data_IF_000147731100
#
_entry.id   IF_000147731100
#
_cell.length_a   1.000
_cell.length_b   1.000
_cell.length_c   1.000
_cell.angle_alpha   90.00
_cell.angle_beta   90.00
_cell.angle_gamma   90.00
#
_symmetry.space_group_name_H-M   'P 1'
#
loop_
_entity.id
_entity.type
_entity.pdbx_description
1 polymer ?
#
# COMPACT_ATOMS: atom_id res chain seq x y z
N UNK A 1 -32.06 -6.27 -27.71
CA UNK A 1 -30.64 -6.08 -28.69
C UNK A 1 -29.36 -6.35 -27.86
N UNK A 2 -29.16 -7.74 -27.13
CA UNK A 2 -27.63 -8.14 -26.68
C UNK A 2 -26.89 -7.16 -26.58
N UNK A 3 -26.07 -6.36 -25.81
CA UNK A 3 -25.01 -6.26 -26.22
C UNK A 3 -23.79 -7.11 -26.96
N UNK A 4 -23.13 -7.09 -27.62
CA UNK A 4 -22.04 -8.13 -27.64
C UNK A 4 -20.99 -7.58 -27.52
N UNK A 5 -20.28 -7.54 -26.29
CA UNK A 5 -19.49 -8.31 -25.34
C UNK A 5 -18.32 -8.51 -25.33
N UNK A 6 -17.02 -8.17 -25.94
CA UNK A 6 -15.94 -9.28 -26.71
C UNK A 6 -14.73 -9.30 -25.38
N UNK A 7 -14.38 -10.12 -24.95
CA UNK A 7 -13.30 -10.47 -24.13
C UNK A 7 -11.98 -10.29 -24.78
N UNK A 8 -10.54 -9.69 -24.19
CA UNK A 8 -9.71 -8.96 -24.21
C UNK A 8 -8.51 -8.84 -22.87
N UNK A 9 -7.39 -8.52 -23.84
CA UNK A 9 -6.98 -8.03 -22.73
C UNK A 9 -5.94 -6.61 -22.76
N UNK A 10 -5.71 -6.16 -21.58
CA UNK A 10 -5.13 -4.78 -22.10
C UNK A 10 -3.90 -4.60 -21.46
N UNK A 11 -2.57 -4.25 -21.75
CA UNK A 11 -1.57 -3.95 -21.05
C UNK A 11 -1.23 -2.31 -20.93
N UNK A 12 -1.67 -1.51 -19.48
CA UNK A 12 -1.23 -0.41 -19.30
C UNK A 12 -0.33 0.26 -19.67
N UNK A 13 -0.37 0.80 -20.70
CA UNK A 13 1.11 1.57 -21.44
C UNK A 13 1.05 2.79 -20.27
N UNK A 14 0.43 3.89 -19.90
CA UNK A 14 1.10 4.53 -18.93
C UNK A 14 -0.27 4.77 -17.72
N UNK A 15 -0.07 5.21 -16.53
CA UNK A 15 -1.12 5.21 -15.48
C UNK A 15 -0.68 6.38 -14.58
N UNK A 16 -1.57 7.31 -14.22
CA UNK A 16 -1.68 7.98 -13.28
C UNK A 16 -2.70 8.50 -12.16
N UNK A 17 -3.00 9.50 -11.23
CA UNK A 17 -4.03 9.58 -10.56
C UNK A 17 -4.07 11.03 -11.17
N UNK A 18 -5.82 11.35 -11.14
CA UNK A 18 -6.36 12.84 -11.39
C UNK A 18 -6.13 13.42 -10.26
N UNK A 19 -5.02 14.69 -10.82
CA UNK A 19 -4.61 15.79 -10.28
C UNK A 19 -3.56 15.64 -9.49
N UNK A 20 -2.40 15.02 -9.80
CA UNK A 20 -1.37 14.87 -9.72
C UNK A 20 -0.24 14.77 -10.94
N UNK A 21 0.56 15.81 -10.86
CA UNK A 21 1.24 15.62 -12.22
C UNK A 21 2.49 14.62 -12.69
N UNK A 22 2.64 13.87 -11.27
CA UNK A 22 3.79 13.06 -11.48
C UNK A 22 3.11 11.83 -11.67
N UNK A 23 3.96 10.85 -12.68
CA UNK A 23 3.52 9.69 -12.98
C UNK A 23 4.36 9.11 -11.21
N UNK A 24 3.94 8.12 -10.39
CA UNK A 24 4.28 8.35 -8.82
C UNK A 24 5.09 7.33 -9.07
N UNK A 25 6.14 7.83 -9.35
CA UNK A 25 7.88 7.30 -8.84
C UNK A 25 8.11 7.80 -7.50
N UNK A 26 7.97 7.22 -6.28
CA UNK A 26 8.37 7.43 -5.21
C UNK A 26 8.18 8.46 -4.26
N UNK A 27 7.81 9.62 -4.16
CA UNK A 27 7.66 10.11 -3.30
C UNK A 27 6.98 10.70 -1.74
N UNK A 28 5.74 9.86 -2.17
CA UNK A 28 4.60 10.52 -1.13
C UNK A 28 4.16 9.30 -0.16
N UNK A 29 4.83 8.66 0.67
CA UNK A 29 4.03 7.86 1.35
C UNK A 29 3.06 7.82 2.53
N UNK A 30 3.44 9.36 3.00
CA UNK A 30 2.19 9.52 4.41
C UNK A 30 1.25 10.32 4.14
N UNK A 31 1.55 11.25 3.39
CA UNK A 31 -0.10 11.62 2.61
C UNK A 31 -0.78 10.40 1.62
N UNK A 32 -0.36 9.73 1.35
CA UNK A 32 -1.19 8.72 0.51
C UNK A 32 -2.25 8.23 1.89
N UNK A 33 -1.81 7.46 3.07
CA UNK A 33 -2.21 6.59 3.92
C UNK A 33 -3.48 6.67 4.74
N UNK A 34 -3.71 8.19 4.58
CA UNK A 34 -5.28 8.96 5.15
C UNK A 34 -5.84 8.77 4.38
N UNK A 35 -5.79 8.80 2.78
CA UNK A 35 -6.59 9.47 1.56
C UNK A 35 -6.76 7.75 1.08
N UNK A 36 -5.85 7.23 1.02
CA UNK A 36 -6.01 5.30 1.13
C UNK A 36 -7.08 4.55 1.38
N UNK A 37 -7.56 5.00 2.93
CA UNK A 37 -8.73 4.09 3.36
C UNK A 37 -9.93 4.17 2.94
N UNK A 38 -10.35 4.97 2.35
CA UNK A 38 -11.30 5.32 2.24
C UNK A 38 -12.05 6.46 0.95
N UNK A 39 -11.90 5.67 -0.07
CA UNK A 39 -12.72 5.74 -1.17
C UNK A 39 -12.21 5.92 -2.96
N UNK A 40 -12.65 5.36 -3.70
CA UNK A 40 -12.86 5.07 -5.11
C UNK A 40 -11.47 5.65 -5.87
N UNK A 41 -10.25 5.37 -5.86
CA UNK A 41 -9.65 5.97 -6.66
C UNK A 41 -9.92 5.59 -8.02
N UNK A 42 -9.95 6.58 -8.84
CA UNK A 42 -9.81 7.12 -9.70
C UNK A 42 -8.61 6.82 -10.42
N UNK A 43 -8.35 6.63 -11.62
CA UNK A 43 -6.88 6.10 -12.25
C UNK A 43 -7.21 6.56 -13.66
N UNK A 44 -6.45 7.36 -14.20
CA UNK A 44 -6.21 7.82 -15.76
C UNK A 44 -4.80 7.11 -16.56
N UNK A 45 -5.92 5.94 -16.87
CA UNK A 45 -4.96 5.08 -17.13
C UNK A 45 -4.40 5.14 -19.37
N UNK A 46 -3.81 4.98 -19.42
CA UNK A 46 -3.77 4.25 -21.44
C UNK A 46 -3.68 2.91 -21.45
N UNK A 47 -4.68 2.51 -22.10
CA UNK A 47 -4.21 1.12 -21.93
C UNK A 47 -4.08 0.54 -23.89
N UNK A 48 -3.13 -0.18 -23.90
CA UNK A 48 -2.86 -1.33 -25.18
C UNK A 48 -3.76 -2.23 -25.27
N UNK A 49 -5.02 -2.10 -25.57
CA UNK A 49 -6.10 -3.09 -26.00
C UNK A 49 -5.58 -4.13 -27.36
N UNK A 50 -5.67 -5.57 -26.84
CA UNK A 50 -5.55 -6.27 -27.81
C UNK A 50 -7.09 -7.61 -27.45
N UNK A 51 -7.48 -7.61 -28.29
CA UNK A 51 -8.60 -8.28 -28.56
C UNK A 51 -8.70 -9.45 -29.76
N UNK A 52 -8.84 -10.94 -29.50
CA UNK A 52 -8.61 -11.67 -30.76
C UNK A 52 -9.20 -11.37 -31.86
N UNK A 53 -8.40 -10.92 -33.12
CA UNK A 53 -9.03 -10.65 -34.18
C UNK A 53 -8.84 -9.57 -34.44
N UNK A 54 -8.84 -8.63 -33.78
CA UNK A 54 -8.57 -7.09 -34.26
C UNK A 54 -7.23 -6.31 -33.98
N UNK A 55 -6.68 -5.50 -35.08
CA UNK A 55 -5.86 -4.69 -34.71
C UNK A 55 -5.39 -4.56 -33.19
N UNK A 56 -4.35 -4.35 -32.60
CA UNK A 56 -4.02 -4.08 -31.69
C UNK A 56 -3.81 -2.19 -30.96
N UNK A 57 -5.04 -1.74 -30.22
CA UNK A 57 -5.30 -0.13 -30.36
C UNK A 57 -5.10 0.92 -28.83
N UNK A 58 -4.71 1.53 -28.57
CA UNK A 58 -4.66 2.47 -27.54
C UNK A 58 -6.23 2.98 -27.29
N UNK A 59 -6.56 2.94 -25.69
CA UNK A 59 -7.73 3.92 -25.58
C UNK A 59 -7.08 4.74 -24.11
N UNK A 60 -7.28 5.59 -23.74
CA UNK A 60 -7.51 6.35 -22.56
C UNK A 60 -8.79 6.69 -21.88
N UNK A 61 -8.36 6.72 -20.67
CA UNK A 61 -9.78 7.09 -19.84
C UNK A 61 -9.28 6.83 -17.80
N UNK A 62 -10.49 7.41 -17.49
CA UNK A 62 -10.81 7.14 -16.24
C UNK A 62 -11.38 5.83 -15.72
N UNK A 63 -10.60 4.61 -15.10
CA UNK A 63 -11.37 3.73 -14.10
C UNK A 63 -11.15 3.93 -12.81
N UNK A 64 -11.92 3.16 -12.60
CA UNK A 64 -12.35 3.11 -10.97
C UNK A 64 -11.54 1.49 -10.48
N UNK A 65 -10.51 1.88 -9.89
CA UNK A 65 -9.75 0.54 -8.88
C UNK A 65 -10.71 0.08 -7.96
N UNK A 66 -11.47 -1.11 -7.18
CA UNK A 66 -11.64 -1.60 -6.78
C UNK A 66 -10.76 -1.71 -5.48
N UNK A 67 -11.16 -1.24 -3.88
CA UNK A 67 -10.73 -0.87 -2.57
C UNK A 67 -10.01 -2.12 -2.13
N UNK A 68 -11.16 -3.41 -3.10
CA UNK A 68 -10.54 -5.29 -2.04
C UNK A 68 -9.85 -5.77 -3.08
N UNK A 69 -9.22 -5.16 -4.36
CA UNK A 69 -7.53 -5.48 -4.68
C UNK A 69 -6.53 -4.78 -3.12
N UNK A 70 -7.01 -3.92 -2.17
CA UNK A 70 -6.29 -3.22 -1.10
C UNK A 70 -6.09 -3.93 -0.63
N UNK A 71 -7.08 -4.65 0.12
CA UNK A 71 -6.78 -5.52 1.44
C UNK A 71 -6.31 -7.28 1.84
N UNK A 72 -5.09 -7.08 0.95
CA UNK A 72 -4.72 -8.83 0.32
C UNK A 72 -3.09 -7.83 1.55
N UNK A 73 -2.56 -7.16 1.81
CA UNK A 73 -1.52 -6.93 2.76
C UNK A 73 -1.35 -5.67 3.63
N UNK A 74 -2.45 -5.22 3.80
CA UNK A 74 -2.36 -3.93 4.96
C UNK A 74 -1.54 -4.12 6.26
N UNK A 75 -0.74 -5.43 6.19
CA UNK A 75 0.45 -5.69 7.42
C UNK A 75 2.16 -5.03 6.93
N UNK A 76 2.20 -5.31 5.46
CA UNK A 76 4.02 -5.37 5.07
C UNK A 76 4.01 -4.57 4.24
N UNK A 77 3.55 -4.24 3.28
CA UNK A 77 3.89 -3.63 2.10
C UNK A 77 2.80 -2.46 1.37
N UNK A 78 2.98 -1.27 1.63
CA UNK A 78 2.25 -0.55 0.63
C UNK A 78 1.04 -0.33 0.10
N UNK A 79 0.42 0.88 -0.53
CA UNK A 79 -1.07 1.03 -1.33
C UNK A 79 -0.32 -0.25 -2.55
N UNK A 80 -0.80 -0.87 -3.28
CA UNK A 80 -0.89 -1.23 -4.90
C UNK A 80 -0.78 -0.30 -5.51
N UNK A 81 0.19 -0.34 -6.48
CA UNK A 81 0.94 0.40 -7.70
C UNK A 81 0.32 0.00 -8.82
N UNK A 82 -0.64 0.93 -9.40
CA UNK A 82 -0.57 0.45 -11.19
C UNK A 82 0.35 1.32 -11.93
N UNK A 83 0.89 0.49 -12.52
CA UNK A 83 2.44 0.84 -13.38
C UNK A 83 2.38 0.41 -14.64
N UNK A 84 2.63 0.98 -15.86
CA UNK A 84 3.03 0.77 -17.04
C UNK A 84 3.80 -0.80 -17.02
N UNK A 85 2.90 -1.64 -18.12
CA UNK A 85 3.07 -2.81 -18.17
C UNK A 85 2.60 -4.43 -17.43
N UNK A 86 1.62 -3.51 -16.74
CA UNK A 86 0.81 -4.49 -15.51
C UNK A 86 -0.16 -5.21 -17.08
N UNK A 87 -0.63 -6.33 -17.03
CA UNK A 87 -1.57 -7.49 -18.02
C UNK A 87 -3.19 -7.09 -17.33
N UNK A 88 -4.02 -6.51 -17.58
CA UNK A 88 -5.47 -6.67 -17.23
C UNK A 88 -6.30 -7.13 -18.17
N UNK A 89 -7.25 -8.19 -17.45
CA UNK A 89 -8.48 -8.62 -18.30
C UNK A 89 -9.49 -7.45 -18.55
N UNK A 90 -10.29 -7.52 -20.05
CA UNK A 90 -10.84 -6.02 -20.38
C UNK A 90 -12.05 -6.55 -21.02
N UNK A 91 -12.94 -6.00 -21.03
CA UNK A 91 -14.50 -6.36 -21.54
C UNK A 91 -14.44 -5.35 -22.50
N UNK A 92 -14.67 -5.70 -23.78
CA UNK A 92 -15.27 -4.55 -25.24
C UNK A 92 -16.29 -4.35 -25.56
N UNK A 93 -17.04 -3.17 -26.00
CA UNK A 93 -18.14 -3.24 -26.37
C UNK A 93 -18.34 -3.59 -27.93
N UNK A 94 -18.36 -4.13 -28.42
CA UNK A 94 -18.27 -4.58 -30.40
C UNK A 94 -18.71 -3.62 -30.84
N UNK A 95 -20.14 -2.50 -30.41
CA UNK A 95 -20.18 -1.82 -31.18
C UNK A 95 -19.12 -0.49 -30.60
N UNK A 96 -18.64 -0.70 -30.34
CA UNK A 96 -17.91 0.77 -30.18
C UNK A 96 -16.58 0.14 -29.13
N UNK A 97 -15.74 0.40 -30.10
CA UNK A 97 -13.99 -0.31 -29.44
C UNK A 97 -13.61 0.94 -28.35
N UNK A 98 -14.06 1.91 -28.44
CA UNK A 98 -13.57 3.17 -27.31
C UNK A 98 -13.85 2.46 -26.21
N UNK A 99 -15.09 1.84 -25.78
CA UNK A 99 -15.76 1.82 -25.17
C UNK A 99 -15.27 0.20 -24.14
N UNK A 100 -13.70 0.14 -23.54
CA UNK A 100 -13.36 -0.16 -22.32
C UNK A 100 -13.65 -0.63 -20.67
N UNK A 101 -13.65 -1.68 -20.46
CA UNK A 101 -13.97 -1.98 -18.90
C UNK A 101 -13.01 -2.90 -18.51
N UNK A 102 -12.10 -3.02 -17.55
CA UNK A 102 -11.51 -3.49 -16.92
C UNK A 102 -12.40 -4.41 -15.67
N UNK A 103 -11.99 -5.85 -15.78
CA UNK A 103 -12.58 -7.31 -15.62
C UNK A 103 -12.17 -7.57 -14.28
N UNK A 104 -11.80 -6.16 -13.77
CA UNK A 104 -11.43 -6.53 -11.99
C UNK A 104 -11.42 -7.87 -10.78
N UNK A 105 -12.89 -8.56 -11.30
CA UNK A 105 -12.70 -9.79 -10.88
C UNK A 105 -12.27 -11.29 -11.17
N UNK A 106 -11.98 -11.08 -12.81
CA UNK A 106 -10.94 -11.88 -13.55
C UNK A 106 -9.91 -12.08 -12.92
N UNK A 107 -9.26 -10.55 -12.86
CA UNK A 107 -7.57 -10.01 -12.76
C UNK A 107 -7.87 -10.83 -11.22
N UNK A 108 -8.60 -10.56 -10.32
CA UNK A 108 -8.04 -11.10 -9.05
C UNK A 108 -8.19 -12.80 -8.97
N UNK A 109 -9.32 -13.00 -9.56
CA UNK A 109 -9.53 -14.84 -9.59
C UNK A 109 -8.34 -16.06 -10.61
N UNK A 110 -7.13 -15.05 -11.47
CA UNK A 110 -6.36 -15.22 -12.21
C UNK A 110 -4.97 -15.23 -11.22
N UNK A 111 -5.00 -14.54 -10.61
CA UNK A 111 -3.81 -14.42 -9.57
C UNK A 111 -2.84 -13.68 -9.92
N UNK A 112 -3.55 -12.79 -10.90
CA UNK A 112 -2.70 -11.39 -11.56
C UNK A 112 -2.39 -10.54 -10.80
N UNK A 113 -2.86 -10.75 -9.73
CA UNK A 113 -3.15 -8.99 -8.75
C UNK A 113 -1.05 -9.50 -8.33
N UNK A 114 -0.71 -10.28 -8.53
CA UNK A 114 0.74 -10.52 -8.47
C UNK A 114 1.57 -9.52 -9.15
N UNK A 115 1.09 -9.23 -10.00
CA UNK A 115 1.50 -8.56 -11.02
C UNK A 115 1.61 -6.77 -10.42
N UNK A 116 0.79 -6.56 -9.61
CA UNK A 116 0.10 -5.49 -8.38
C UNK A 116 1.71 -4.84 -7.46
N UNK A 117 2.66 -6.25 -7.38
CA UNK A 117 3.46 -6.19 -6.46
C UNK A 117 4.77 -6.86 -6.85
N UNK A 118 5.53 -6.52 -7.95
CA UNK A 118 7.08 -6.78 -8.27
C UNK A 118 8.08 -7.46 -7.31
N UNK A 119 8.03 -6.57 -6.27
CA UNK A 119 9.13 -6.51 -5.43
C UNK A 119 8.77 -7.84 -4.37
N UNK A 120 8.16 -8.66 -4.52
CA UNK A 120 6.88 -10.22 -2.95
C UNK A 120 7.83 -11.02 -3.26
N UNK A 121 8.65 -11.93 -4.11
CA UNK A 121 8.72 -12.95 -4.18
C UNK A 121 9.58 -13.37 -2.65
N UNK A 122 10.58 -12.68 -2.34
CA UNK A 122 11.28 -12.98 -1.56
C UNK A 122 10.15 -12.95 -0.02
N UNK A 123 9.59 -11.95 -0.12
CA UNK A 123 8.39 -11.29 1.16
C UNK A 123 7.22 -12.41 0.94
N UNK A 124 6.57 -12.80 0.17
CA UNK A 124 5.90 -13.91 0.05
C UNK A 124 6.34 -14.93 0.21
N UNK A 125 7.50 -15.87 0.31
CA UNK A 125 7.88 -16.91 0.62
C UNK A 125 8.88 -16.66 2.24
N UNK A 126 9.08 -15.51 2.42
CA UNK A 126 8.95 -15.09 3.96
C UNK A 126 7.87 -15.02 4.70
N UNK A 127 6.74 -14.78 4.09
CA UNK A 127 4.91 -14.57 4.81
C UNK A 127 5.04 -15.84 4.70
N UNK A 128 5.09 -16.90 4.02
CA UNK A 128 4.29 -18.42 3.68
C UNK A 128 4.55 -19.00 4.91
N UNK A 129 6.18 -18.99 5.14
CA UNK A 129 7.02 -19.48 6.70
C UNK A 129 6.24 -19.09 7.54
N UNK A 130 6.30 -17.83 7.88
CA UNK A 130 5.60 -17.48 8.79
C UNK A 130 3.96 -18.02 9.12
N UNK A 131 3.73 -17.55 7.77
CA UNK A 131 2.03 -17.93 8.25
C UNK A 131 1.83 -19.45 8.32
N UNK A 132 2.51 -20.56 8.24
CA UNK A 132 2.83 -21.70 8.34
C UNK A 132 2.69 -21.98 9.91
N UNK A 133 3.89 -21.50 10.35
CA UNK A 133 4.45 -21.44 11.71
C UNK A 133 3.04 -20.69 12.35
N UNK A 134 2.30 -19.75 11.98
CA UNK A 134 1.28 -19.11 12.83
C UNK A 134 0.04 -20.36 12.86
N UNK A 135 -0.07 -20.98 11.94
CA UNK A 135 -0.90 -21.83 11.94
C UNK A 135 -0.86 -23.19 12.32
N UNK A 136 0.28 -23.84 12.73
CA UNK A 136 0.57 -24.81 13.93
C UNK A 136 0.32 -23.95 15.28
N UNK A 137 0.13 -23.01 15.56
CA UNK A 137 -0.18 -22.51 16.68
C UNK A 137 -1.82 -22.74 16.88
N UNK A 138 -2.88 -23.55 17.41
CA UNK A 138 -4.04 -23.64 17.85
C UNK A 138 -4.69 -22.48 18.90
N UNK A 139 -5.67 -21.82 18.53
CA UNK A 139 -6.28 -20.79 19.08
C UNK A 139 -6.44 -21.16 20.85
N UNK A 140 -5.76 -20.23 21.81
CA UNK A 140 -5.75 -20.25 23.20
C UNK A 140 -4.81 -19.70 23.29
N UNK A 141 -4.90 -18.23 23.46
CA UNK A 141 -4.10 -16.76 24.32
C UNK A 141 -3.33 -16.77 23.27
N UNK A 142 -3.44 -15.34 22.85
CA UNK A 142 -2.36 -14.80 21.34
C UNK A 142 -1.24 -14.90 22.67
N UNK A 143 -0.04 -15.50 22.40
CA UNK A 143 1.26 -15.33 23.39
C UNK A 143 1.87 -13.89 23.06
N UNK A 144 2.25 -13.71 24.41
CA UNK A 144 2.87 -12.27 23.93
C UNK A 144 3.82 -12.16 22.77
N UNK A 145 3.81 -11.36 21.72
CA UNK A 145 5.20 -11.00 20.90
C UNK A 145 6.30 -11.54 21.53
N UNK A 146 7.16 -12.06 21.29
CA UNK A 146 8.40 -12.32 21.60
C UNK A 146 9.19 -11.03 20.80
N UNK A 147 9.70 -10.54 22.11
CA UNK A 147 10.95 -9.14 22.16
C UNK A 147 12.27 -9.06 20.89
N UNK A 148 12.66 -8.88 20.14
CA UNK A 148 13.60 -8.42 19.49
C UNK A 148 14.63 -9.02 20.27
N UNK A 149 15.58 -9.85 19.80
CA UNK A 149 17.22 -10.05 20.45
C UNK A 149 18.00 -8.94 20.18
N UNK A 150 17.81 -8.16 19.62
CA UNK A 150 18.53 -6.77 19.66
C UNK A 150 18.24 -5.93 20.53
N UNK A 151 19.48 -4.69 20.90
CA UNK A 151 19.54 -3.78 21.69
C UNK A 151 17.69 -2.85 21.42
N UNK A 152 17.47 -2.07 22.02
CA UNK A 152 16.28 -1.05 21.33
C UNK A 152 17.13 0.33 20.37
N UNK A 153 16.59 0.89 19.87
CA UNK A 153 17.14 1.86 19.32
C UNK A 153 17.00 2.88 19.99
N UNK A 154 18.45 3.63 20.14
CA UNK A 154 19.21 4.67 21.08
C UNK A 154 19.19 5.93 20.67
N UNK A 155 19.04 6.75 21.04
CA UNK A 155 19.82 7.95 20.35
C UNK A 155 20.90 7.56 20.07
N UNK A 156 21.90 7.55 20.35
CA UNK A 156 23.40 6.96 20.05
C UNK A 156 23.23 6.20 18.86
N UNK A 157 22.67 5.59 18.51
CA UNK A 157 22.49 4.35 17.47
C UNK A 157 21.96 4.97 16.07
N UNK A 158 20.59 5.34 16.42
CA UNK A 158 19.52 6.27 15.38
C UNK A 158 19.34 7.80 16.36
N UNK A 159 19.97 8.80 15.97
CA UNK A 159 20.54 9.84 16.51
C UNK A 159 18.60 10.67 15.89
N UNK A 160 18.25 11.78 17.19
CA UNK A 160 16.60 12.06 16.69
C UNK A 160 16.64 12.49 15.56
N UNK A 161 15.94 12.57 14.89
CA UNK A 161 15.48 13.65 13.74
C UNK A 161 14.44 14.58 13.93
N UNK A 162 15.19 16.27 13.77
CA UNK A 162 14.61 17.01 14.18
C UNK A 162 14.59 17.46 16.23
N UNK A 163 15.12 16.64 16.58
CA UNK A 163 14.81 16.90 17.79
C UNK A 163 13.84 15.04 18.40
N UNK A 164 13.18 14.62 17.31
CA UNK A 164 12.16 13.61 17.94
C UNK A 164 12.60 11.73 17.57
N UNK A 165 13.11 11.56 18.63
CA UNK A 165 13.70 10.14 18.96
C UNK A 165 12.65 9.21 18.88
N UNK A 166 13.20 8.28 18.24
CA UNK A 166 12.70 6.45 17.88
C UNK A 166 11.17 6.57 18.68
N UNK A 167 11.48 6.44 20.10
CA UNK A 167 10.43 6.34 21.25
C UNK A 167 8.77 7.45 20.65
N UNK A 168 9.49 8.43 20.85
CA UNK A 168 8.79 9.46 20.81
C UNK A 168 7.69 9.81 19.54
N UNK A 169 8.51 9.09 17.84
CA UNK A 169 7.64 9.10 16.79
C UNK A 169 7.00 7.84 16.89
N UNK A 170 7.49 6.62 17.50
CA UNK A 170 6.53 5.59 17.62
C UNK A 170 5.14 5.58 18.61
N UNK A 171 5.28 6.25 19.60
CA UNK A 171 4.40 6.50 20.32
C UNK A 171 3.04 7.44 19.94
N UNK A 172 3.80 8.62 18.98
CA UNK A 172 3.29 9.51 18.60
C UNK A 172 2.51 8.62 16.95
N UNK A 173 2.90 7.42 16.39
CA UNK A 173 2.39 7.55 15.09
C UNK A 173 1.35 6.40 15.30
N UNK A 174 1.83 5.54 15.93
CA UNK A 174 1.04 4.13 15.91
C UNK A 174 -0.66 4.45 16.15
N UNK A 175 -0.79 4.96 17.40
CA UNK A 175 -2.22 5.13 17.21
C UNK A 175 -2.68 6.00 16.08
N UNK A 176 -2.30 6.87 15.56
CA UNK A 176 -2.62 7.15 14.46
C UNK A 176 -2.61 6.47 13.03
N UNK A 177 -1.95 5.99 12.85
CA UNK A 177 -1.61 4.53 12.04
C UNK A 177 -2.39 3.86 12.28
N UNK A 178 -2.94 3.09 13.44
CA UNK A 178 -4.00 2.25 13.94
C UNK A 178 -5.20 2.38 13.63
N UNK A 179 -5.77 3.67 13.13
CA UNK A 179 -6.76 4.87 12.78
C UNK A 179 -7.69 4.90 14.24
N UNK A 180 -7.11 4.79 15.77
CA UNK A 180 -7.44 5.15 17.02
C UNK A 180 -7.50 6.36 17.43
N UNK A 181 -6.75 7.02 16.57
CA UNK A 181 -7.32 8.69 17.02
C UNK A 181 -7.77 9.38 15.79
N UNK A 182 -9.19 10.19 16.04
CA UNK A 182 -9.73 11.05 14.63
C UNK A 182 -8.92 12.09 14.07
N UNK A 183 -9.27 12.12 12.77
CA UNK A 183 -8.07 12.81 11.81
C UNK A 183 -8.45 14.12 13.07
N UNK A 184 -9.12 14.98 13.07
CA UNK A 184 -9.64 16.39 13.84
C UNK A 184 -8.16 16.22 15.23
N UNK A 185 -8.25 15.35 15.77
CA UNK A 185 -7.15 15.21 17.04
C UNK A 185 -6.29 14.71 16.68
N UNK A 186 -5.39 14.50 15.38
CA UNK A 186 -4.45 14.05 15.20
C UNK A 186 -3.42 15.09 15.76
N UNK A 187 -3.11 16.69 15.47
CA UNK A 187 -2.82 17.34 15.61
C UNK A 187 -2.21 17.28 17.20
N UNK A 188 -3.20 17.67 18.21
CA UNK A 188 -3.36 17.77 19.33
C UNK A 188 -2.78 16.36 19.92
N UNK A 189 -3.42 15.02 19.40
CA UNK A 189 -2.54 14.15 19.65
C UNK A 189 -1.11 13.51 19.45
N UNK A 190 0.06 14.34 18.60
CA UNK A 190 1.06 14.28 18.46
C UNK A 190 1.66 15.34 19.10
N UNK A 191 1.18 16.91 19.54
CA UNK A 191 1.63 17.53 20.67
C UNK A 191 1.76 17.20 21.77
N UNK A 192 0.95 16.60 22.44
CA UNK A 192 0.79 15.77 23.42
C UNK A 192 1.57 14.73 23.64
N UNK A 193 2.33 14.18 22.69
CA UNK A 193 3.38 13.04 22.84
C UNK A 193 4.94 13.79 22.08
N UNK A 194 4.68 15.17 22.35
CA UNK A 194 6.61 15.49 21.79
C UNK A 194 6.80 15.73 20.45
N UNK A 195 5.47 15.52 19.91
CA UNK A 195 5.97 15.26 18.40
C UNK A 195 5.71 16.51 17.91
N UNK A 196 6.52 17.27 17.26
CA UNK A 196 5.80 18.88 16.44
C UNK A 196 5.17 18.42 15.48
N UNK A 197 3.18 18.52 15.70
CA UNK A 197 2.57 18.04 14.63
C UNK A 197 2.49 19.24 13.17
N UNK A 198 2.82 20.23 13.26
CA UNK A 198 3.36 21.25 11.87
C UNK A 198 4.50 20.16 10.99
N UNK A 199 5.26 19.49 11.89
CA UNK A 199 6.37 18.83 11.02
C UNK A 199 6.42 17.47 11.15
N UNK A 200 5.12 16.94 11.33
CA UNK A 200 5.10 15.54 11.77
C UNK A 200 4.80 14.64 10.84
N UNK A 201 4.49 15.24 9.44
CA UNK A 201 4.85 14.44 8.29
C UNK A 201 6.19 14.22 7.49
N UNK A 202 6.98 15.11 7.48
CA UNK A 202 8.53 15.66 7.21
C UNK A 202 9.16 14.53 8.23
N UNK A 203 9.13 14.67 9.60
CA UNK A 203 9.93 13.82 10.21
C UNK A 203 9.59 12.60 10.45
N UNK A 204 8.47 12.07 10.11
CA UNK A 204 7.63 10.74 10.57
C UNK A 204 8.23 10.20 8.60
N UNK A 205 8.35 10.44 7.65
CA UNK A 205 8.87 10.72 6.44
C UNK A 205 10.37 10.06 6.39
N UNK A 206 11.19 10.76 6.51
CA UNK A 206 12.54 10.56 7.29
C UNK A 206 13.27 9.59 8.40
N UNK A 207 12.16 9.29 9.35
CA UNK A 207 12.31 7.79 10.36
C UNK A 207 11.68 6.58 9.28
N UNK A 208 10.49 6.82 8.36
CA UNK A 208 10.80 5.38 7.11
C UNK A 208 11.13 5.35 6.49
N UNK A 209 12.02 6.28 6.14
CA UNK A 209 13.31 5.94 4.98
C UNK A 209 14.49 5.31 6.44
N UNK A 210 14.98 5.40 7.21
CA UNK A 210 15.60 4.49 8.38
C UNK A 210 15.42 3.87 8.46
N UNK A 211 13.86 3.18 8.64
CA UNK A 211 13.17 2.29 9.20
C UNK A 211 13.44 1.16 7.76
N UNK A 212 13.32 1.78 6.44
CA UNK A 212 13.48 1.03 5.24
C UNK A 212 15.36 0.88 5.25
N UNK A 213 16.48 1.72 5.11
CA UNK A 213 17.51 1.66 5.30
C UNK A 213 18.30 0.40 6.10
N UNK A 214 17.78 0.04 7.58
CA UNK A 214 18.25 -0.49 8.39
C UNK A 214 17.72 -1.48 8.95
N UNK A 215 17.89 -2.67 8.82
CA UNK A 215 16.79 -4.12 9.55
C UNK A 215 16.95 -4.35 10.91
N UNK A 216 17.51 -3.70 11.36
CA UNK A 216 17.61 -3.75 13.05
C UNK A 216 16.52 -2.96 13.53
N UNK A 217 16.64 -1.60 12.82
CA UNK A 217 15.56 -0.58 13.41
C UNK A 217 14.41 -1.34 12.45
N UNK A 218 14.29 -1.66 11.43
CA UNK A 218 13.18 -2.30 10.60
C UNK A 218 12.51 -3.72 11.58
N UNK A 219 12.89 -4.62 12.56
CA UNK A 219 12.28 -5.30 13.04
C UNK A 219 11.77 -4.79 14.83
N UNK A 220 12.61 -3.72 15.13
CA UNK A 220 11.91 -3.08 16.27
C UNK A 220 10.62 -2.03 15.98
N UNK A 221 10.21 -1.87 14.22
CA UNK A 221 9.69 -0.84 13.50
C UNK A 221 8.12 -1.83 14.03
N UNK A 222 8.20 -3.26 13.52
CA UNK A 222 7.68 -4.15 13.24
C UNK A 222 7.15 -4.29 14.92
N UNK A 223 7.69 -4.73 15.49
CA UNK A 223 7.44 -4.72 17.15
C UNK A 223 6.52 -4.05 17.88
N UNK A 224 7.11 -2.75 17.73
CA UNK A 224 6.44 -1.30 18.17
C UNK A 224 5.06 -1.30 17.85
N UNK A 225 5.17 -1.12 16.45
CA UNK A 225 3.79 -1.47 16.00
C UNK A 225 2.75 -2.27 16.01
N UNK A 226 3.26 -3.58 16.77
CA UNK A 226 2.11 -4.46 17.39
C UNK A 226 1.67 -4.50 18.83
N UNK A 227 2.64 -4.02 19.48
CA UNK A 227 3.00 -3.84 21.03
C UNK A 227 2.31 -2.77 21.53
N UNK A 228 2.70 -1.56 20.92
CA UNK A 228 2.46 -0.22 21.52
C UNK A 228 0.79 -0.53 21.94
N UNK A 229 0.76 -0.55 22.57
CA UNK A 229 -1.04 0.20 23.46
C UNK A 229 -0.90 1.91 23.01
N UNK A 230 -2.00 2.28 21.98
CA UNK A 230 -2.46 3.52 21.93
C UNK A 230 -3.28 4.10 22.80
N UNK A 231 -2.32 4.82 23.76
CA UNK A 231 -2.53 5.45 25.21
C UNK A 231 -3.83 6.83 24.75
#
# INVERSE_FOLDING_TARGET
>A
MGRRDVRGRATIASARRPGTSESDGDEFFLVGLASHAFGKERWDLELDVEVPGWATYRVSGTWRVPNRLWKVRKILDGPGRLFPGIVVPVVVDAGNASKVDIDWDDFKSSGSDAQLYPDTGSVRQALSGLLADLRSTTPGEAAPKPRPAGDRPTAAVFPPIEGVDYDTWMRAVVGVMRHRVPEGEQAAHYEARGFPAGRALDVSAAWFDRVKADARLRVWYVYDCDTLEPS
#
